data_IF_443460763249
#
_entry.id   IF_443460763249
#
_cell.length_a   1.000
_cell.length_b   1.000
_cell.length_c   1.000
_cell.angle_alpha   90.00
_cell.angle_beta   90.00
_cell.angle_gamma   90.00
#
_symmetry.space_group_name_H-M   'P 1'
#
loop_
_entity.id
_entity.type
_entity.pdbx_description
1 polymer ?
#
# COMPACT_ATOMS: atom_id res chain seq x y z
N UNK A 1 -29.16 -19.70 23.36
CA UNK A 1 -28.25 -19.21 22.87
C UNK A 1 -28.03 -18.64 22.18
N UNK A 2 -28.10 -17.26 22.20
CA UNK A 2 -28.05 -16.34 21.10
C UNK A 2 -27.13 -16.36 20.34
N UNK A 3 -27.52 -16.66 18.32
CA UNK A 3 -26.30 -16.62 17.96
C UNK A 3 -25.43 -15.10 17.51
N UNK A 4 -24.61 -14.98 18.58
CA UNK A 4 -23.78 -14.39 18.57
C UNK A 4 -23.19 -14.02 17.10
N UNK A 5 -23.35 -14.43 15.71
CA UNK A 5 -23.25 -14.47 14.77
C UNK A 5 -23.99 -13.89 13.34
N UNK A 6 -25.36 -13.66 14.14
CA UNK A 6 -26.52 -13.18 13.52
C UNK A 6 -27.09 -12.00 14.12
N UNK A 7 -27.45 -10.88 14.07
CA UNK A 7 -27.75 -9.86 14.83
C UNK A 7 -29.23 -9.34 13.60
N UNK A 8 -30.66 -9.16 13.79
CA UNK A 8 -31.23 -8.71 13.22
C UNK A 8 -30.74 -6.97 12.23
N UNK A 9 -30.76 -7.29 11.00
CA UNK A 9 -30.75 -5.71 10.40
C UNK A 9 -32.08 -4.88 10.66
N UNK A 10 -32.10 -4.23 11.22
CA UNK A 10 -33.43 -3.40 11.92
C UNK A 10 -33.75 -2.57 10.61
N UNK A 11 -35.10 -2.47 10.33
CA UNK A 11 -36.15 -1.30 9.26
C UNK A 11 -35.42 -0.01 9.47
N UNK A 12 -35.81 0.38 8.89
CA UNK A 12 -35.51 2.15 8.59
C UNK A 12 -36.55 3.02 10.15
N UNK A 13 -35.63 3.84 10.81
CA UNK A 13 -36.54 4.63 11.43
C UNK A 13 -36.29 5.92 11.82
N UNK A 14 -36.97 6.83 12.61
CA UNK A 14 -36.45 7.64 13.04
C UNK A 14 -35.38 7.75 14.13
N UNK A 15 -34.37 8.97 13.77
CA UNK A 15 -32.79 9.41 14.22
C UNK A 15 -33.16 10.17 15.07
N UNK A 16 -32.01 10.58 15.56
CA UNK A 16 -31.39 11.65 15.97
C UNK A 16 -31.62 13.20 15.10
N UNK A 17 -30.73 13.05 13.82
CA UNK A 17 -31.19 14.23 12.93
C UNK A 17 -32.21 14.51 12.98
N UNK A 18 -33.29 14.07 12.78
CA UNK A 18 -34.78 14.31 12.16
C UNK A 18 -34.86 13.93 10.98
N UNK A 19 -36.32 14.73 9.96
CA UNK A 19 -36.22 13.87 8.73
C UNK A 19 -35.09 14.14 8.01
N UNK A 20 -34.92 13.15 6.80
CA UNK A 20 -34.51 13.87 5.48
C UNK A 20 -34.58 15.05 5.09
N UNK A 21 -33.54 16.04 4.40
CA UNK A 21 -33.92 16.76 3.54
C UNK A 21 -33.13 17.07 2.51
N UNK A 22 -32.40 16.18 2.28
CA UNK A 22 -31.47 16.02 0.91
C UNK A 22 -32.34 15.38 -0.19
N UNK A 23 -31.67 15.74 -0.92
CA UNK A 23 -32.51 15.27 -2.65
C UNK A 23 -31.86 13.56 -2.93
N UNK A 24 -31.13 12.66 -2.28
CA UNK A 24 -30.59 11.72 -2.07
C UNK A 24 -30.71 11.19 -0.74
N UNK A 25 -31.25 9.43 -0.97
CA UNK A 25 -31.49 8.87 0.28
C UNK A 25 -30.38 6.95 -0.57
N UNK A 26 -29.40 6.87 -0.12
CA UNK A 26 -29.36 5.82 -0.25
C UNK A 26 -29.68 4.69 0.04
N UNK A 27 -28.99 3.21 -0.71
CA UNK A 27 -29.73 1.85 -0.55
C UNK A 27 -29.69 1.76 1.30
N UNK A 28 -28.46 1.76 2.38
CA UNK A 28 -28.58 1.99 3.44
C UNK A 28 -29.81 1.72 3.93
N UNK A 29 -30.25 0.66 5.25
CA UNK A 29 -31.72 1.19 5.69
C UNK A 29 -31.27 2.68 7.00
N UNK A 30 -32.11 3.78 7.04
CA UNK A 30 -31.76 4.69 7.93
C UNK A 30 -32.00 4.27 8.78
N UNK A 31 -30.53 4.75 9.82
CA UNK A 31 -30.81 4.33 11.64
C UNK A 31 -30.78 3.18 12.17
N UNK A 32 -30.93 2.06 11.07
CA UNK A 32 -31.14 0.49 11.32
C UNK A 32 -30.06 0.00 12.78
N UNK A 33 -28.64 0.44 12.43
CA UNK A 33 -27.67 0.35 13.38
C UNK A 33 -27.66 0.87 14.44
N UNK A 34 -27.72 2.20 14.40
CA UNK A 34 -27.57 3.13 15.52
C UNK A 34 -28.34 4.78 15.68
N UNK A 35 -28.92 5.33 16.68
CA UNK A 35 -29.91 6.23 16.76
C UNK A 35 -29.14 7.52 16.23
N UNK A 36 -28.05 7.49 16.21
CA UNK A 36 -27.11 8.93 16.17
C UNK A 36 -26.50 9.00 14.42
N UNK A 37 -27.00 7.82 13.96
CA UNK A 37 -25.96 8.24 12.43
C UNK A 37 -27.22 7.51 11.37
N UNK A 38 -27.58 8.28 10.29
CA UNK A 38 -28.69 7.44 9.38
C UNK A 38 -28.05 6.58 8.71
N UNK A 39 -26.44 6.44 7.77
CA UNK A 39 -26.54 5.36 7.30
C UNK A 39 -24.68 5.31 7.85
N UNK A 40 -24.95 3.87 8.51
CA UNK A 40 -23.70 3.69 9.57
C UNK A 40 -22.21 3.01 8.96
N UNK A 41 -22.60 2.16 7.44
CA UNK A 41 -21.71 1.65 7.11
C UNK A 41 -21.00 2.86 5.91
N UNK A 42 -22.38 3.53 5.33
CA UNK A 42 -21.72 4.46 3.87
C UNK A 42 -20.87 5.73 4.89
N UNK A 43 -20.95 6.36 6.16
CA UNK A 43 -20.65 6.96 6.88
C UNK A 43 -19.18 6.10 7.22
N UNK A 44 -19.06 5.15 7.72
CA UNK A 44 -17.31 4.55 8.72
C UNK A 44 -16.73 4.25 7.49
N UNK A 45 -17.11 3.96 6.11
CA UNK A 45 -16.19 3.72 4.89
C UNK A 45 -15.46 4.75 4.33
N UNK A 46 -15.92 6.16 5.24
CA UNK A 46 -15.12 7.00 4.76
C UNK A 46 -14.28 6.97 5.42
N UNK A 47 -13.56 6.41 6.42
CA UNK A 47 -12.40 6.52 7.11
C UNK A 47 -11.16 5.86 6.29
N UNK A 48 -10.92 5.67 5.11
CA UNK A 48 -10.18 5.22 4.17
C UNK A 48 -9.40 6.56 4.07
N UNK A 49 -10.73 7.11 3.22
CA UNK A 49 -9.96 8.75 2.78
C UNK A 49 -9.58 9.39 3.68
N UNK A 50 -10.09 9.31 4.94
CA UNK A 50 -9.49 9.88 6.30
C UNK A 50 -7.89 9.75 6.63
N UNK A 51 -7.49 8.56 6.55
CA UNK A 51 -6.00 7.81 6.89
C UNK A 51 -5.60 8.24 5.27
N UNK A 52 -5.97 7.92 4.48
CA UNK A 52 -4.97 8.09 2.43
C UNK A 52 -4.70 10.06 3.13
N UNK A 53 -5.89 10.67 3.29
CA UNK A 53 -5.73 12.14 2.63
C UNK A 53 -5.18 12.02 3.75
N UNK A 54 -4.71 12.13 5.24
CA UNK A 54 -3.56 12.27 6.23
C UNK A 54 -2.53 11.76 5.44
N UNK A 55 -2.54 10.83 5.17
CA UNK A 55 -0.92 10.43 4.79
C UNK A 55 -0.66 11.21 3.67
N UNK A 56 -1.62 11.64 2.28
CA UNK A 56 -0.90 11.68 1.21
C UNK A 56 -0.50 13.31 1.85
N UNK A 57 -0.80 14.22 2.93
CA UNK A 57 -0.64 15.57 3.55
C UNK A 57 0.61 15.25 4.27
N UNK A 58 0.78 14.87 4.80
CA UNK A 58 2.41 14.27 5.61
C UNK A 58 3.23 14.21 4.24
N UNK A 59 3.01 12.93 3.35
CA UNK A 59 3.72 12.76 2.34
C UNK A 59 4.26 14.18 2.00
N UNK A 60 3.05 14.94 1.55
CA UNK A 60 3.76 16.13 0.61
C UNK A 60 4.14 16.86 0.87
N UNK A 61 4.10 17.21 2.43
CA UNK A 61 4.78 18.41 2.83
C UNK A 61 5.84 17.61 3.54
N UNK A 62 6.44 16.37 3.96
CA UNK A 62 7.43 15.93 3.75
C UNK A 62 8.54 15.88 2.05
N UNK A 63 7.99 15.48 1.19
CA UNK A 63 9.02 14.83 0.11
C UNK A 63 8.69 15.95 -0.58
N UNK A 64 7.31 16.04 -1.27
CA UNK A 64 7.04 17.43 -2.34
C UNK A 64 6.01 18.48 -2.02
N UNK A 65 6.45 19.85 -1.45
CA UNK A 65 6.14 20.45 -0.82
C UNK A 65 5.51 21.34 -1.60
N UNK A 66 4.67 20.92 -2.64
CA UNK A 66 3.85 22.07 -4.06
C UNK A 66 2.86 22.19 -3.50
N UNK A 67 2.39 23.47 -3.22
CA UNK A 67 0.83 23.86 -2.69
C UNK A 67 -0.25 23.57 -3.56
N UNK A 68 0.12 23.19 -4.83
CA UNK A 68 -1.65 22.62 -5.39
C UNK A 68 -1.80 21.39 -5.26
N UNK A 69 -0.96 20.15 -4.75
CA UNK A 69 -0.62 18.33 -5.05
C UNK A 69 -1.47 19.01 -3.45
N UNK A 70 -0.50 19.76 -2.50
CA UNK A 70 -1.35 19.68 -0.71
C UNK A 70 -2.59 20.06 -0.75
N UNK A 71 -3.30 21.10 -1.90
CA UNK A 71 -4.77 21.58 -1.74
C UNK A 71 -5.24 20.00 -2.66
N UNK A 72 -5.04 19.29 -3.04
CA UNK A 72 -5.34 18.40 -3.74
C UNK A 72 -5.70 17.10 -2.66
N UNK A 73 -4.84 17.18 -1.70
CA UNK A 73 -4.91 16.35 -0.25
C UNK A 73 -6.13 17.06 0.64
N UNK A 74 -6.28 18.35 0.58
CA UNK A 74 -7.06 19.29 1.68
C UNK A 74 -8.59 18.51 1.24
N UNK A 75 -8.06 18.90 -0.38
CA UNK A 75 -9.86 18.84 -1.19
C UNK A 75 -10.19 17.22 -1.08
N UNK A 76 -9.34 16.48 -1.18
CA UNK A 76 -10.08 15.08 -1.20
C UNK A 76 -9.91 14.67 0.38
N UNK A 77 -9.31 15.18 1.67
CA UNK A 77 -9.73 15.19 2.63
C UNK A 77 -11.59 16.14 3.15
N UNK A 78 -11.76 16.69 2.44
CA UNK A 78 -12.57 17.32 2.54
C UNK A 78 -13.98 16.69 1.98
N UNK A 79 -13.69 16.45 0.79
CA UNK A 79 -14.94 14.88 0.35
C UNK A 79 -15.25 13.95 0.92
N UNK A 80 -14.24 13.42 2.09
CA UNK A 80 -14.22 12.94 2.69
C UNK A 80 -15.31 12.79 4.01
N UNK A 81 -14.63 14.45 4.53
CA UNK A 81 -15.24 14.52 5.61
C UNK A 81 -17.12 15.17 5.30
N UNK A 82 -17.29 16.12 3.90
CA UNK A 82 -18.33 16.04 3.67
C UNK A 82 -19.28 14.77 3.92
N UNK A 83 -18.58 13.63 3.20
CA UNK A 83 -19.52 12.50 2.81
C UNK A 83 -19.76 11.95 4.11
N UNK A 84 -18.65 11.98 4.85
CA UNK A 84 -19.32 11.34 6.59
C UNK A 84 -20.18 12.40 7.01
N UNK A 85 -20.56 13.56 7.10
CA UNK A 85 -21.70 13.96 7.82
C UNK A 85 -22.25 14.16 6.66
N UNK A 86 -22.72 14.13 5.75
CA UNK A 86 -23.98 13.63 4.65
C UNK A 86 -24.69 12.54 5.07
N UNK A 87 -23.88 11.12 5.11
CA UNK A 87 -24.65 9.89 5.47
C UNK A 87 -24.82 9.86 6.98
N UNK A 88 -24.12 10.51 7.93
CA UNK A 88 -24.34 10.45 9.12
C UNK A 88 -26.14 11.40 9.34
N UNK A 89 -26.48 12.23 8.62
CA UNK A 89 -27.57 13.19 9.13
C UNK A 89 -28.30 13.36 7.50
N UNK A 90 -27.93 13.03 6.40
CA UNK A 90 -29.09 13.18 5.49
C UNK A 90 -29.20 14.73 5.08
N UNK A 91 -28.57 15.44 5.22
CA UNK A 91 -29.52 17.03 5.22
C UNK A 91 -28.49 17.29 4.06
N UNK A 92 -29.42 18.20 2.86
CA UNK A 92 -29.09 18.92 1.94
C UNK A 92 -28.03 20.08 1.94
N UNK A 93 -27.53 20.74 3.51
CA UNK A 93 -26.33 21.19 3.82
C UNK A 93 -25.15 20.38 3.90
N UNK A 94 -25.40 19.23 4.66
CA UNK A 94 -24.12 17.94 4.53
C UNK A 94 -24.00 17.55 3.22
N UNK A 95 -25.07 17.36 2.58
CA UNK A 95 -24.72 16.88 0.99
C UNK A 95 -24.16 17.86 -0.36
N UNK A 96 -24.33 19.12 0.23
CA UNK A 96 -23.50 20.15 -0.71
C UNK A 96 -22.09 19.57 0.02
N UNK A 97 -22.10 19.83 1.42
CA UNK A 97 -20.85 19.84 1.57
C UNK A 97 -19.69 18.00 1.51
N UNK A 98 -20.33 17.05 0.70
CA UNK A 98 -20.35 15.79 0.19
C UNK A 98 -19.68 16.26 -1.22
N UNK A 99 -20.88 16.54 -2.48
CA UNK A 99 -20.56 16.72 -3.51
C UNK A 99 -20.02 17.37 -4.27
N UNK A 100 -20.05 19.05 -3.98
CA UNK A 100 -19.51 20.26 -4.11
C UNK A 100 -17.67 20.17 -4.23
N UNK A 101 -17.40 19.99 -2.65
CA UNK A 101 -15.95 19.82 -2.97
C UNK A 101 -15.18 18.34 -3.26
N UNK A 102 -16.13 17.56 -4.26
CA UNK A 102 -15.43 17.07 -5.69
C UNK A 102 -15.27 17.33 -6.62
N UNK A 103 -16.44 18.72 -7.34
CA UNK A 103 -15.76 19.59 -8.32
C UNK A 103 -14.59 20.21 -8.00
N UNK A 104 -14.20 20.72 -7.05
CA UNK A 104 -14.00 21.75 -6.32
C UNK A 104 -12.07 21.56 -6.34
N UNK A 105 -11.91 19.98 -5.68
CA UNK A 105 -10.39 19.35 -5.89
C UNK A 105 -10.40 19.21 -6.89
N UNK A 106 -11.80 18.44 -7.69
CA UNK A 106 -11.08 18.37 -9.49
C UNK A 106 -11.03 19.47 -10.34
N UNK A 107 -11.06 20.17 -10.13
CA UNK A 107 -10.76 21.80 -10.25
C UNK A 107 -9.27 22.21 -9.91
N UNK A 108 -8.76 22.30 -8.71
CA UNK A 108 -7.47 22.47 -8.09
C UNK A 108 -6.38 21.61 -8.69
N UNK A 109 -6.86 19.95 -9.20
CA UNK A 109 -5.85 19.48 -9.82
C UNK A 109 -5.86 19.69 -11.14
N UNK A 110 -7.12 20.17 -11.88
CA UNK A 110 -7.19 20.79 -13.17
C UNK A 110 -6.09 21.92 -13.72
N UNK A 111 -6.05 22.47 -12.69
CA UNK A 111 -5.10 23.95 -12.32
C UNK A 111 -3.88 23.67 -11.95
N UNK A 112 -3.46 22.03 -11.74
CA UNK A 112 -1.81 21.89 -11.13
C UNK A 112 -1.26 21.35 -12.57
N UNK A 113 -2.68 20.45 -13.54
CA UNK A 113 -2.12 19.69 -14.64
C UNK A 113 -1.83 20.84 -16.35
N UNK A 114 -2.87 21.99 -16.09
CA UNK A 114 -2.87 22.90 -17.05
C UNK A 114 -1.93 23.98 -16.69
N UNK A 115 -1.57 24.32 -15.83
CA UNK A 115 -0.43 25.51 -14.75
C UNK A 115 0.61 25.17 -15.17
N UNK A 116 0.85 23.81 -15.32
CA UNK A 116 2.38 23.31 -15.60
C UNK A 116 3.47 23.61 -16.53
N UNK A 117 4.39 24.34 -16.14
CA UNK A 117 5.58 25.06 -17.63
C UNK A 117 5.02 26.10 -17.58
N UNK A 118 3.43 26.63 -17.12
CA UNK A 118 3.21 28.46 -17.57
C UNK A 118 3.99 29.32 -16.53
N UNK A 119 4.22 30.49 -17.00
CA UNK A 119 4.30 31.43 -16.58
C UNK A 119 3.27 31.92 -15.76
N UNK A 120 3.68 33.30 -15.10
CA UNK A 120 2.52 33.81 -14.00
C UNK A 120 0.71 34.16 -15.00
N UNK A 121 1.36 34.76 -15.68
CA UNK A 121 0.01 35.28 -16.39
C UNK A 121 -0.87 33.93 -16.94
N UNK A 122 -0.25 33.18 -17.23
CA UNK A 122 -0.77 31.81 -17.82
C UNK A 122 -0.97 30.75 -16.68
N UNK A 123 -0.78 30.72 -15.92
CA UNK A 123 -1.13 30.71 -14.37
C UNK A 123 -2.13 31.03 -13.63
N UNK A 124 -2.29 32.30 -13.73
CA UNK A 124 -3.27 33.03 -13.31
C UNK A 124 -4.51 33.05 -14.26
N UNK A 125 -4.31 32.48 -15.43
CA UNK A 125 -5.43 32.41 -16.49
C UNK A 125 -6.70 31.27 -16.53
N UNK A 126 -5.66 30.16 -16.27
CA UNK A 126 -6.05 28.55 -15.81
C UNK A 126 -6.58 28.83 -14.75
N UNK A 127 -5.90 29.61 -13.68
CA UNK A 127 -6.92 29.54 -12.39
C UNK A 127 -8.34 30.41 -12.44
N UNK A 128 -8.43 31.40 -13.39
CA UNK A 128 -9.36 32.11 -13.45
C UNK A 128 -10.45 30.92 -14.44
N UNK A 129 -10.19 30.00 -15.08
CA UNK A 129 -10.60 29.21 -15.86
C UNK A 129 -11.58 28.38 -15.09
N UNK A 130 -10.35 27.71 -14.13
CA UNK A 130 -10.79 26.77 -13.55
C UNK A 130 -11.98 27.45 -12.04
N UNK A 131 -11.56 28.35 -11.90
CA UNK A 131 -12.38 28.74 -10.37
C UNK A 131 -13.79 29.34 -11.19
N UNK A 132 -14.13 30.17 -12.46
CA UNK A 132 -15.13 30.40 -13.03
C UNK A 132 -16.62 28.78 -13.85
N UNK A 133 -15.24 28.10 -13.72
CA UNK A 133 -16.13 26.29 -14.30
C UNK A 133 -16.55 26.35 -12.68
N UNK A 134 -16.22 26.16 -11.48
CA UNK A 134 -16.46 25.87 -10.24
C UNK A 134 -17.70 26.41 -9.73
N UNK A 135 -17.72 27.74 -10.39
CA UNK A 135 -18.62 29.14 -9.85
C UNK A 135 -19.76 28.29 -10.46
N UNK A 136 -19.50 28.53 -11.93
CA UNK A 136 -20.66 28.04 -13.06
C UNK A 136 -21.62 26.52 -12.33
N UNK A 137 -20.83 25.68 -11.94
CA UNK A 137 -21.31 24.48 -11.86
C UNK A 137 -21.85 24.21 -10.22
N UNK A 138 -21.01 25.15 -9.56
CA UNK A 138 -22.14 25.38 -8.19
C UNK A 138 -23.33 26.35 -8.10
N UNK A 139 -23.64 27.05 -9.10
CA UNK A 139 -24.42 28.07 -9.32
C UNK A 139 -25.69 27.04 -9.89
N UNK A 140 -25.46 26.53 -10.89
CA UNK A 140 -26.29 25.86 -11.74
C UNK A 140 -27.13 24.84 -10.65
N UNK A 141 -26.29 24.31 -9.60
CA UNK A 141 -26.62 22.89 -9.25
C UNK A 141 -27.10 23.41 -7.90
N UNK A 142 -27.15 24.26 -7.79
CA UNK A 142 -28.19 25.11 -5.99
C UNK A 142 -29.13 25.23 -6.60
N UNK A 143 -29.71 25.99 -7.98
CA UNK A 143 -31.04 25.98 -8.59
C UNK A 143 -31.11 25.02 -9.00
N UNK A 144 -30.77 24.10 -9.67
CA UNK A 144 -31.64 22.79 -9.93
C UNK A 144 -31.70 21.85 -8.80
N UNK A 145 -30.56 21.84 -8.01
CA UNK A 145 -30.50 20.35 -6.86
C UNK A 145 -30.58 18.99 -7.80
N UNK A 146 -30.26 19.15 -9.40
CA UNK A 146 -30.38 18.05 -10.32
C UNK A 146 -29.15 17.15 -9.89
N UNK A 147 -29.36 16.16 -9.18
CA UNK A 147 -27.64 14.87 -8.66
C UNK A 147 -26.98 14.34 -10.14
N UNK A 148 -28.22 14.17 -11.25
CA UNK A 148 -27.39 13.79 -12.04
C UNK A 148 -26.71 14.34 -12.90
N UNK A 149 -26.77 15.75 -13.11
CA UNK A 149 -26.20 16.93 -13.63
C UNK A 149 -24.70 17.04 -13.09
N UNK A 150 -24.28 16.93 -11.73
CA UNK A 150 -23.36 16.80 -11.15
C UNK A 150 -22.87 15.42 -10.97
N UNK A 151 -23.22 14.29 -11.59
CA UNK A 151 -22.66 13.44 -11.30
C UNK A 151 -21.62 13.24 -12.97
N UNK A 152 -22.95 14.03 -13.66
CA UNK A 152 -22.17 14.03 -15.48
C UNK A 152 -21.07 15.07 -15.78
N UNK A 153 -20.98 16.25 -14.80
CA UNK A 153 -20.28 16.94 -14.88
C UNK A 153 -18.81 16.51 -14.10
N UNK A 154 -18.88 16.09 -13.38
CA UNK A 154 -17.73 15.09 -12.30
C UNK A 154 -17.10 14.48 -13.27
N UNK A 155 -17.89 13.45 -13.61
CA UNK A 155 -17.36 12.46 -14.75
C UNK A 155 -16.26 12.67 -16.06
N UNK A 156 -17.28 14.14 -16.53
CA UNK A 156 -16.82 14.57 -18.05
C UNK A 156 -15.18 14.99 -17.14
N UNK A 157 -15.43 16.07 -16.47
CA UNK A 157 -13.99 16.52 -15.93
C UNK A 157 -13.01 15.61 -15.77
N UNK A 158 -13.27 14.79 -14.71
CA UNK A 158 -12.38 13.34 -14.17
C UNK A 158 -11.83 12.99 -15.73
N UNK A 159 -12.60 12.84 -16.24
CA UNK A 159 -12.41 11.37 -17.56
C UNK A 159 -11.29 12.61 -18.26
N UNK A 160 -11.73 14.02 -18.44
CA UNK A 160 -10.69 14.71 -19.51
C UNK A 160 -9.30 14.94 -18.86
N UNK A 161 -9.80 14.96 -17.46
CA UNK A 161 -7.99 15.39 -16.79
C UNK A 161 -6.94 14.29 -16.39
N UNK A 162 -8.00 12.91 -16.58
CA UNK A 162 -6.89 11.43 -17.15
C UNK A 162 -6.43 11.71 -17.81
N UNK A 163 -7.24 11.63 -19.29
CA UNK A 163 -6.80 11.70 -20.65
C UNK A 163 -5.47 12.35 -20.64
N UNK A 164 -5.94 13.95 -20.42
CA UNK A 164 -5.04 14.95 -20.20
C UNK A 164 -3.62 14.50 -19.55
N UNK A 165 -3.42 13.83 -18.46
CA UNK A 165 -2.35 13.54 -17.54
C UNK A 165 -1.83 11.93 -18.60
N UNK A 166 -2.65 11.71 -19.41
CA UNK A 166 -1.76 10.05 -20.16
C UNK A 166 -0.98 11.25 -21.40
N UNK A 167 -1.56 11.86 -22.18
CA UNK A 167 -1.20 12.52 -22.91
C UNK A 167 0.23 13.57 -22.74
N UNK A 168 0.30 13.80 -21.42
CA UNK A 168 1.37 14.51 -20.79
C UNK A 168 2.40 13.59 -20.38
N UNK A 169 2.09 12.85 -20.00
CA UNK A 169 3.31 11.35 -19.93
C UNK A 169 3.73 11.28 -21.08
N UNK A 170 2.89 11.23 -22.11
CA UNK A 170 3.93 10.44 -23.39
C UNK A 170 4.29 11.27 -24.21
N UNK A 171 3.56 12.79 -23.84
CA UNK A 171 4.08 13.60 -24.95
C UNK A 171 5.12 14.60 -24.33
N UNK A 172 5.21 14.57 -22.95
CA UNK A 172 5.98 15.45 -22.39
C UNK A 172 7.18 14.89 -21.96
N UNK A 173 6.35 13.72 -20.55
CA UNK A 173 7.48 13.03 -19.90
C UNK A 173 8.59 11.87 -20.83
N UNK A 174 7.38 10.96 -21.75
CA UNK A 174 8.99 10.39 -22.31
C UNK A 174 9.73 10.34 -23.24
N UNK A 175 9.63 11.78 -24.00
CA UNK A 175 10.47 12.47 -24.37
C UNK A 175 11.86 12.71 -23.56
N UNK A 176 11.47 13.70 -22.61
CA UNK A 176 12.56 14.13 -21.93
C UNK A 176 13.21 13.15 -21.02
N UNK A 177 12.28 11.94 -20.56
CA UNK A 177 12.81 10.92 -19.90
C UNK A 177 13.78 10.25 -20.58
N UNK A 178 13.35 9.93 -21.21
CA UNK A 178 14.19 8.99 -22.75
C UNK A 178 15.86 9.71 -22.89
N UNK A 179 15.68 10.80 -22.87
CA UNK A 179 17.01 11.73 -23.18
C UNK A 179 17.77 11.62 -21.99
N UNK A 180 17.19 11.81 -20.76
CA UNK A 180 18.27 12.21 -19.73
C UNK A 180 18.05 10.86 -18.56
N UNK A 181 17.61 10.15 -19.12
CA UNK A 181 17.48 8.72 -18.13
C UNK A 181 16.86 7.65 -18.99
N UNK A 182 18.14 7.34 -19.97
CA UNK A 182 16.91 6.36 -21.23
C UNK A 182 17.34 4.57 -20.27
N UNK A 183 18.06 4.47 -19.02
CA UNK A 183 18.28 2.94 -18.42
C UNK A 183 16.78 2.48 -17.65
N UNK A 184 16.51 3.76 -17.19
CA UNK A 184 15.30 3.31 -16.10
C UNK A 184 13.77 4.00 -16.91
N UNK A 185 13.92 4.87 -17.59
CA UNK A 185 12.96 5.45 -18.29
C UNK A 185 11.49 4.19 -18.80
N UNK A 186 12.26 3.46 -19.26
CA UNK A 186 11.05 1.83 -19.35
C UNK A 186 10.46 1.38 -18.09
N UNK A 187 11.55 1.79 -17.01
CA UNK A 187 10.35 1.44 -15.64
C UNK A 187 9.76 1.98 -15.25
N UNK A 188 10.49 3.48 -14.73
CA UNK A 188 9.36 4.27 -14.54
C UNK A 188 8.44 4.41 -15.09
N UNK A 189 7.64 4.17 -16.68
CA UNK A 189 6.85 4.81 -17.34
C UNK A 189 6.00 3.78 -17.12
N UNK A 190 6.64 2.20 -17.17
CA UNK A 190 5.90 0.68 -16.75
C UNK A 190 5.26 1.08 -15.32
N UNK A 191 5.92 1.98 -14.06
CA UNK A 191 5.44 2.05 -13.42
C UNK A 191 3.98 2.81 -12.96
N UNK A 192 4.36 4.11 -13.45
CA UNK A 192 3.24 4.71 -13.99
C UNK A 192 1.74 4.37 -14.48
N UNK A 193 2.11 3.81 -15.32
CA UNK A 193 1.06 3.13 -16.18
C UNK A 193 -0.10 2.39 -15.48
N UNK A 194 1.15 1.60 -14.27
CA UNK A 194 0.39 0.58 -13.55
C UNK A 194 -0.57 0.84 -12.80
N UNK A 195 0.36 2.01 -11.75
CA UNK A 195 -0.43 3.44 -11.04
C UNK A 195 -1.61 3.62 -11.34
N UNK A 196 -1.63 4.03 -12.84
CA UNK A 196 -2.78 4.03 -13.28
C UNK A 196 -3.88 3.39 -13.74
N UNK A 197 -3.28 2.26 -14.54
CA UNK A 197 -4.45 1.55 -14.34
C UNK A 197 -4.94 0.78 -13.54
N UNK A 198 -4.11 0.79 -11.90
CA UNK A 198 -5.14 0.07 -10.99
C UNK A 198 -5.81 1.25 -9.95
N UNK A 199 -5.60 2.29 -10.65
CA UNK A 199 -6.73 3.49 -10.06
C UNK A 199 -7.70 3.83 -10.84
N UNK A 200 -7.63 3.35 -11.82
CA UNK A 200 -8.73 3.21 -13.10
C UNK A 200 -9.92 1.99 -12.90
N UNK A 201 -9.04 0.67 -12.37
CA UNK A 201 -9.65 -0.22 -12.00
C UNK A 201 -10.81 -0.33 -10.52
N UNK A 202 -9.92 0.02 -10.13
CA UNK A 202 -10.28 1.12 -8.46
C UNK A 202 -11.72 1.29 -8.75
N UNK A 203 -11.37 2.83 -9.40
CA UNK A 203 -12.41 3.71 -9.60
C UNK A 203 -13.29 2.87 -10.08
N UNK A 204 -13.72 2.08 -11.66
CA UNK A 204 -14.90 1.51 -12.25
C UNK A 204 -15.15 0.58 -11.32
N UNK A 205 -14.47 -0.29 -10.22
CA UNK A 205 -15.15 -1.37 -9.83
C UNK A 205 -16.11 -0.58 -8.64
N UNK A 206 -15.73 0.42 -8.13
CA UNK A 206 -16.66 0.91 -7.51
C UNK A 206 -17.66 1.82 -7.50
N UNK A 207 -17.57 2.13 -9.24
CA UNK A 207 -19.08 2.62 -9.97
C UNK A 207 -19.77 1.75 -10.16
N UNK A 208 -19.41 0.49 -10.96
CA UNK A 208 -20.00 -0.58 -11.33
C UNK A 208 -20.87 -1.27 -9.99
N UNK A 209 -20.25 -1.14 -8.84
CA UNK A 209 -20.86 -1.44 -7.34
C UNK A 209 -22.21 -0.42 -7.09
N UNK A 210 -21.47 0.99 -7.21
CA UNK A 210 -22.54 2.21 -6.41
C UNK A 210 -24.16 2.09 -7.84
N UNK A 211 -23.51 1.62 -8.92
CA UNK A 211 -24.91 1.42 -9.97
C UNK A 211 -25.77 0.14 -9.25
N UNK A 212 -24.69 -1.07 -9.42
CA UNK A 212 -25.62 -2.26 -8.91
C UNK A 212 -26.08 -1.82 -7.50
N UNK A 213 -26.02 -1.06 -6.38
CA UNK A 213 -26.64 -1.08 -5.40
C UNK A 213 -27.90 0.45 -6.11
N UNK A 214 -27.88 0.89 -6.35
CA UNK A 214 -29.20 1.50 -6.82
C UNK A 214 -29.79 0.84 -7.69
N UNK A 215 -29.43 -0.32 -8.47
CA UNK A 215 -30.75 -0.19 -9.64
C UNK A 215 -31.29 -1.61 -8.72
N UNK A 216 -30.65 -2.51 -8.13
CA UNK A 216 -30.92 -3.18 -7.27
C UNK A 216 -31.20 -3.36 -6.00
N UNK A 217 -31.37 -1.87 -5.25
CA UNK A 217 -31.65 -2.12 -4.00
C UNK A 217 -32.69 -2.69 -3.21
N UNK A 218 -33.55 -2.71 -3.67
CA UNK A 218 -34.58 -3.72 -3.54
C UNK A 218 -34.51 -5.35 -2.77
N UNK A 219 -33.83 -5.61 -3.96
CA UNK A 219 -33.29 -7.07 -3.59
C UNK A 219 -32.50 -7.34 -2.82
N UNK A 220 -31.11 -6.32 -2.80
CA UNK A 220 -30.37 -6.28 -1.50
C UNK A 220 -30.58 -5.68 -0.31
N UNK A 221 -31.77 -4.76 -0.05
CA UNK A 221 -32.38 -5.03 1.22
C UNK A 221 -32.95 -6.18 1.44
N UNK A 222 -33.76 -7.31 0.83
CA UNK A 222 -34.23 -8.27 1.11
C UNK A 222 -33.45 -9.00 1.18
N UNK A 223 -32.15 -9.26 0.91
CA UNK A 223 -30.97 -10.35 0.90
C UNK A 223 -30.51 -9.84 2.36
N UNK A 224 -30.23 -8.77 2.79
CA UNK A 224 -29.54 -8.23 3.99
C UNK A 224 -30.31 -8.63 5.83
N UNK A 225 -31.66 -8.85 5.16
CA UNK A 225 -33.03 -9.17 6.07
C UNK A 225 -33.02 -10.54 6.12
N UNK A 226 -32.13 -11.53 5.52
CA UNK A 226 -31.59 -12.88 5.52
C UNK A 226 -30.56 -13.32 5.97
N UNK A 227 -29.37 -12.32 5.73
CA UNK A 227 -28.32 -12.96 6.04
C UNK A 227 -27.69 -12.28 6.71
N UNK A 228 -28.46 -11.39 7.48
CA UNK A 228 -28.25 -10.20 9.08
C UNK A 228 -26.51 -10.21 8.92
N UNK A 229 -26.77 -9.03 10.21
CA UNK A 229 -25.02 -8.88 10.69
C UNK A 229 -24.41 -9.67 11.60
N UNK A 230 -22.75 -9.90 11.11
CA UNK A 230 -22.39 -8.53 10.38
C UNK A 230 -21.89 -8.92 9.03
N UNK A 231 -22.68 -9.91 8.73
CA UNK A 231 -22.49 -10.52 6.88
C UNK A 231 -23.09 -9.29 6.37
N UNK A 232 -24.56 -8.69 6.37
CA UNK A 232 -24.83 -8.00 5.81
C UNK A 232 -24.42 -6.51 5.70
N UNK A 233 -23.01 -6.22 6.01
CA UNK A 233 -22.38 -5.65 5.40
C UNK A 233 -21.85 -5.37 4.09
N UNK A 234 -21.52 -6.49 4.09
CA UNK A 234 -21.18 -6.96 2.23
C UNK A 234 -22.36 -6.75 1.26
N UNK A 235 -23.17 -6.30 1.75
CA UNK A 235 -24.19 -5.82 0.79
C UNK A 235 -24.56 -4.46 0.60
N UNK A 236 -23.80 -3.56 1.26
CA UNK A 236 -23.78 -2.52 1.56
C UNK A 236 -23.05 -1.48 0.10
N UNK A 237 -23.49 -1.56 -1.16
CA UNK A 237 -22.92 -1.22 -2.26
C UNK A 237 -22.18 0.31 -2.39
N UNK A 238 -23.06 0.84 -1.62
CA UNK A 238 -22.73 2.48 -1.32
C UNK A 238 -20.93 2.35 -0.78
N UNK A 239 -21.32 1.90 0.21
CA UNK A 239 -19.79 1.52 1.42
C UNK A 239 -18.79 1.19 0.39
N UNK A 240 -19.09 -0.16 -0.73
CA UNK A 240 -18.02 -0.18 -0.94
C UNK A 240 -17.53 1.05 -2.42
N UNK A 241 -18.62 1.69 -2.88
CA UNK A 241 -18.51 2.71 -3.80
C UNK A 241 -17.45 3.36 -3.14
N UNK A 242 -17.43 3.78 -1.96
CA UNK A 242 -16.42 4.56 -0.64
C UNK A 242 -14.72 4.25 -1.01
N UNK A 243 -15.06 2.97 -0.49
CA UNK A 243 -13.77 2.38 -0.18
C UNK A 243 -13.00 2.28 -1.84
N UNK A 244 -13.89 2.01 -2.44
CA UNK A 244 -13.10 2.03 -4.24
C UNK A 244 -12.49 3.06 -4.68
N UNK A 245 -13.81 3.81 -4.83
CA UNK A 245 -13.08 5.49 -5.24
C UNK A 245 -12.33 6.22 -4.66
N UNK A 246 -12.53 5.87 -3.38
CA UNK A 246 -11.10 6.38 -2.42
C UNK A 246 -9.91 6.06 -2.99
N UNK A 247 -9.89 4.98 -2.87
CA UNK A 247 -8.90 3.86 -3.40
C UNK A 247 -8.17 4.60 -4.68
N UNK A 248 -9.25 4.55 -5.59
CA UNK A 248 -9.06 4.98 -7.17
C UNK A 248 -8.36 6.77 -7.37
N UNK A 249 -9.24 7.32 -6.32
CA UNK A 249 -8.82 8.84 -6.53
C UNK A 249 -7.37 9.08 -5.64
N UNK A 250 -7.29 8.48 -4.33
CA UNK A 250 -5.84 8.45 -3.76
C UNK A 250 -4.95 7.66 -4.94
N UNK A 251 -5.06 6.90 -5.56
CA UNK A 251 -4.08 6.89 -6.59
C UNK A 251 -3.66 7.40 -7.84
N UNK A 252 -4.55 8.29 -8.18
CA UNK A 252 -4.53 9.54 -9.12
C UNK A 252 -3.81 10.18 -8.69
N UNK A 253 -4.10 10.72 -7.69
CA UNK A 253 -3.24 12.13 -7.04
C UNK A 253 -1.73 11.52 -6.79
N UNK A 254 -1.43 9.94 -5.79
CA UNK A 254 -0.36 9.84 -6.07
C UNK A 254 0.31 9.68 -7.51
N UNK A 255 0.03 9.33 -8.64
CA UNK A 255 0.36 9.52 -9.91
C UNK A 255 0.54 10.56 -10.69
N UNK A 256 -0.02 11.64 -10.24
CA UNK A 256 0.46 13.22 -10.39
C UNK A 256 1.17 13.19 -9.79
N UNK A 257 1.76 13.27 -8.28
CA UNK A 257 2.45 13.60 -7.56
C UNK A 257 3.64 13.39 -8.69
N UNK A 258 3.60 11.46 -8.61
CA UNK A 258 5.20 11.37 -9.17
C UNK A 258 5.16 11.92 -10.88
N UNK A 259 4.04 11.60 -11.60
CA UNK A 259 3.97 12.46 -12.86
C UNK A 259 5.12 13.72 -13.11
N UNK A 260 4.21 14.94 -11.78
CA UNK A 260 5.22 16.28 -11.66
C UNK A 260 6.66 16.09 -11.57
N UNK A 261 6.95 15.28 -10.09
CA UNK A 261 8.33 15.08 -9.75
C UNK A 261 9.37 14.76 -11.24
N UNK A 262 9.01 13.45 -12.00
CA UNK A 262 9.34 13.47 -13.05
C UNK A 262 9.72 14.73 -14.40
N UNK A 263 8.46 15.13 -14.01
CA UNK A 263 8.57 16.03 -15.20
C UNK A 263 9.56 17.28 -14.60
N UNK A 264 9.51 17.43 -13.38
CA UNK A 264 10.53 18.23 -12.90
C UNK A 264 12.24 17.55 -12.51
N UNK A 265 12.65 16.87 -13.34
CA UNK A 265 13.74 16.15 -13.20
C UNK A 265 14.38 15.17 -11.78
N UNK A 266 13.28 15.29 -11.40
CA UNK A 266 13.39 14.88 -9.50
C UNK A 266 13.65 13.54 -9.61
N UNK A 267 13.77 12.12 -10.47
CA UNK A 267 12.83 10.98 -10.17
C UNK A 267 14.92 10.38 -9.50
N UNK A 268 15.89 11.02 -10.01
CA UNK A 268 17.05 10.71 -8.97
C UNK A 268 16.55 11.02 -7.35
N UNK A 269 16.13 11.73 -6.86
CA UNK A 269 16.00 12.05 -5.61
C UNK A 269 14.82 11.48 -5.16
N UNK A 270 13.69 10.88 -5.97
CA UNK A 270 12.36 10.98 -5.36
C UNK A 270 12.11 9.74 -6.30
N UNK A 271 11.69 8.24 -5.78
CA UNK A 271 11.18 7.25 -6.01
C UNK A 271 9.95 6.91 -5.26
N UNK A 272 8.94 6.16 -5.42
CA UNK A 272 7.79 5.66 -5.52
C UNK A 272 7.73 4.53 -4.64
N UNK A 273 7.78 4.55 -3.49
CA UNK A 273 8.21 2.96 -3.17
C UNK A 273 6.47 2.54 -3.05
N UNK A 274 5.96 1.36 -3.49
CA UNK A 274 4.52 1.01 -3.54
C UNK A 274 4.99 -0.37 -3.30
N UNK A 275 6.05 -1.07 -2.56
CA UNK A 275 6.21 -2.25 -2.02
C UNK A 275 4.84 -2.80 -1.00
N UNK A 276 4.62 -3.32 -1.11
CA UNK A 276 2.90 -4.32 -0.41
C UNK A 276 3.84 -3.84 1.29
N UNK A 277 3.27 -3.98 2.03
CA UNK A 277 3.83 -4.72 3.15
C UNK A 277 4.32 -6.19 3.14
N UNK A 278 3.43 -7.07 2.86
CA UNK A 278 4.23 -8.49 2.32
C UNK A 278 5.65 -8.37 1.91
N UNK A 279 5.71 -7.55 0.50
CA UNK A 279 7.04 -7.74 -0.14
C UNK A 279 8.12 -7.31 0.91
N UNK A 280 8.04 -6.17 1.68
CA UNK A 280 9.00 -5.37 2.58
C UNK A 280 9.41 -6.60 3.80
N UNK A 281 8.33 -7.10 4.03
CA UNK A 281 8.37 -8.26 4.98
C UNK A 281 9.32 -9.27 4.48
N UNK A 282 9.13 -10.16 3.52
CA UNK A 282 9.85 -10.78 2.43
C UNK A 282 11.18 -10.28 2.54
N UNK A 283 11.84 -8.96 1.78
CA UNK A 283 12.80 -8.82 1.53
C UNK A 283 13.56 -8.70 2.87
N UNK A 284 13.23 -8.12 3.81
CA UNK A 284 13.89 -7.82 5.06
C UNK A 284 14.11 -9.67 5.83
N UNK A 285 13.20 -10.28 5.53
CA UNK A 285 13.61 -11.63 6.08
C UNK A 285 14.34 -12.37 5.11
N UNK A 286 14.38 -12.03 3.84
CA UNK A 286 15.65 -12.52 2.75
C UNK A 286 17.15 -11.43 3.25
N UNK A 287 17.27 -10.81 3.54
CA UNK A 287 18.68 -10.05 4.11
C UNK A 287 18.88 -10.69 5.44
N UNK A 288 17.71 -10.87 6.66
CA UNK A 288 18.32 -11.54 7.74
C UNK A 288 18.48 -13.31 7.81
N UNK A 289 18.15 -13.70 6.93
CA UNK A 289 18.70 -15.38 6.36
C UNK A 289 20.05 -15.19 5.71
N UNK A 290 20.25 -14.16 4.38
CA UNK A 290 21.86 -14.05 4.08
C UNK A 290 22.64 -13.68 5.41
N UNK A 291 22.24 -12.62 6.30
CA UNK A 291 23.09 -12.58 7.39
C UNK A 291 23.51 -13.63 8.26
N UNK A 292 22.43 -14.82 8.44
CA UNK A 292 22.60 -15.57 8.91
C UNK A 292 23.30 -17.36 8.35
N UNK A 293 23.14 -16.80 7.16
CA UNK A 293 24.14 -17.41 5.95
C UNK A 293 25.89 -17.45 6.50
N UNK A 294 26.28 -16.44 6.22
CA UNK A 294 27.49 -15.78 6.84
C UNK A 294 27.69 -15.99 7.89
N UNK A 295 27.37 -15.85 8.62
CA UNK A 295 27.49 -16.48 10.45
C UNK A 295 27.66 -18.05 10.66
N UNK A 296 26.97 -18.56 9.77
CA UNK A 296 26.71 -20.20 9.88
C UNK A 296 28.15 -20.92 8.90
N UNK A 297 28.43 -20.14 8.22
CA UNK A 297 29.11 -20.40 6.63
C UNK A 297 31.20 -20.04 8.02
N UNK A 298 30.91 -19.26 8.71
CA UNK A 298 32.48 -18.73 9.20
C UNK A 298 31.93 -19.55 10.53
N UNK A 299 31.37 -20.04 11.35
CA UNK A 299 31.08 -20.79 12.32
C UNK A 299 32.01 -21.96 12.11
N UNK A 300 31.13 -22.88 10.66
CA UNK A 300 31.78 -24.56 10.19
C UNK A 300 33.29 -24.21 9.46
N UNK A 301 33.72 -23.10 9.02
CA UNK A 301 35.26 -22.63 8.95
C UNK A 301 36.45 -22.96 10.29
N UNK A 302 35.79 -21.76 11.11
CA UNK A 302 36.01 -22.12 12.23
C UNK A 302 36.64 -23.47 13.17
N UNK A 303 35.40 -23.92 13.10
CA UNK A 303 35.32 -25.73 13.32
C UNK A 303 36.04 -26.71 12.83
N UNK A 304 35.79 -26.42 11.63
CA UNK A 304 36.54 -27.37 9.88
C UNK A 304 38.35 -27.03 10.77
N UNK A 305 38.48 -25.70 10.89
CA UNK A 305 39.88 -25.34 11.07
C UNK A 305 40.62 -26.08 12.34
N UNK A 306 39.72 -25.96 13.69
CA UNK A 306 39.92 -26.83 14.86
C UNK A 306 40.11 -28.66 14.78
N UNK A 307 38.79 -28.85 14.19
CA UNK A 307 39.45 -30.37 14.09
C UNK A 307 40.46 -30.54 12.81
N UNK A 308 40.50 -30.35 11.69
CA UNK A 308 42.43 -30.89 11.00
C UNK A 308 42.95 -30.20 12.48
N UNK A 309 43.48 -29.23 13.08
CA UNK A 309 44.56 -29.14 14.06
C UNK A 309 44.32 -30.19 14.72
N UNK A 310 43.37 -30.91 15.45
CA UNK A 310 43.46 -31.69 16.42
C UNK A 310 44.06 -32.86 15.37
N UNK A 311 43.17 -33.11 14.61
CA UNK A 311 43.78 -34.24 13.50
C UNK A 311 45.15 -34.71 13.38
N UNK A 312 45.80 -33.12 13.07
CA UNK A 312 47.26 -32.84 12.70
C UNK A 312 48.20 -33.31 13.99
N UNK A 313 47.65 -32.91 15.06
CA UNK A 313 48.35 -32.87 16.60
C UNK A 313 48.00 -34.26 16.79
N UNK A 314 46.48 -35.10 16.20
CA UNK A 314 46.82 -36.44 16.59
C UNK A 314 47.98 -37.57 15.47
N UNK A 315 47.79 -37.01 14.23
CA UNK A 315 49.09 -37.39 13.21
C UNK A 315 50.43 -37.73 14.18
N UNK A 316 51.22 -36.28 14.12
CA UNK A 316 52.28 -35.74 15.00
C UNK A 316 52.78 -37.55 16.32
N UNK A 317 51.25 -36.99 17.12
CA UNK A 317 51.14 -37.96 18.89
C UNK A 317 51.60 -38.82 18.46
N UNK A 318 50.87 -39.89 17.32
CA UNK A 318 51.00 -41.51 16.78
C UNK A 318 52.00 -41.74 16.56
N UNK A 319 53.05 -40.82 16.04
CA UNK A 319 54.30 -40.94 15.20
C UNK A 319 55.36 -41.15 16.51
N UNK A 320 54.79 -41.30 17.42
CA UNK A 320 55.74 -41.00 19.30
C UNK A 320 56.21 -42.27 19.69
N UNK A 321 57.03 -42.84 20.36
CA UNK A 321 56.80 -44.43 21.19
C UNK A 321 56.05 -43.91 22.41
N UNK A 322 55.36 -44.90 22.69
CA UNK A 322 54.66 -44.73 23.62
C UNK A 322 54.85 -44.88 25.23
N UNK A 323 56.30 -44.30 25.55
CA UNK A 323 56.88 -43.81 26.60
C UNK A 323 57.01 -42.27 26.91
N UNK A 324 56.82 -41.75 25.84
CA UNK A 324 57.31 -40.03 25.06
C UNK A 324 56.51 -39.19 26.48
N UNK A 325 57.04 -38.69 27.03
CA UNK A 325 56.22 -37.32 28.10
C UNK A 325 55.47 -36.44 27.41
N UNK A 326 54.35 -36.60 27.32
CA UNK A 326 53.82 -35.28 26.20
C UNK A 326 52.87 -35.02 27.90
N UNK A 327 52.59 -33.19 26.80
CA UNK A 327 52.08 -32.31 27.87
C UNK A 327 50.90 -31.50 27.19
N UNK A 328 50.02 -31.52 28.03
CA UNK A 328 48.48 -30.82 27.26
C UNK A 328 48.58 -29.62 27.78
N UNK A 329 47.88 -28.68 27.70
CA UNK A 329 47.87 -27.13 27.83
C UNK A 329 46.25 -27.04 28.75
N UNK A 330 46.83 -26.36 30.35
CA UNK A 330 45.64 -26.04 30.92
C UNK A 330 45.79 -24.64 31.05
N UNK A 331 45.15 -23.72 29.82
CA UNK A 331 45.08 -22.16 30.44
C UNK A 331 46.55 -21.85 30.13
N UNK A 332 47.30 -21.17 31.18
CA UNK A 332 49.11 -21.20 30.98
C UNK A 332 50.03 -21.71 31.56
N UNK A 333 49.18 -23.34 31.94
CA UNK A 333 50.20 -24.20 32.37
C UNK A 333 50.36 -25.52 31.73
N UNK A 334 51.32 -26.43 31.49
CA UNK A 334 51.56 -27.69 30.81
C UNK A 334 51.64 -28.84 31.50
N UNK A 335 50.48 -29.59 31.89
CA UNK A 335 50.63 -30.92 32.52
C UNK A 335 51.18 -32.28 31.79
N UNK A 336 51.67 -32.94 32.53
CA UNK A 336 51.74 -33.98 31.95
C UNK A 336 50.73 -35.16 31.77
N UNK A 337 50.78 -36.14 30.48
CA UNK A 337 49.84 -36.93 30.42
C UNK A 337 50.13 -38.06 29.41
N UNK A 338 49.91 -39.07 29.59
CA UNK A 338 50.30 -40.60 28.81
C UNK A 338 49.70 -40.41 27.45
N UNK A 339 50.26 -40.58 26.42
CA UNK A 339 50.13 -40.77 24.93
C UNK A 339 48.63 -41.00 24.55
N UNK A 340 48.71 -42.29 25.03
CA UNK A 340 46.99 -43.08 24.81
C UNK A 340 46.13 -42.00 25.38
N UNK A 341 46.09 -41.13 26.53
CA UNK A 341 45.17 -40.72 27.22
C UNK A 341 45.15 -39.42 26.45
N UNK A 342 45.81 -38.89 25.54
CA UNK A 342 45.82 -37.38 25.35
C UNK A 342 45.02 -37.94 23.67
N UNK A 343 45.55 -38.78 22.78
CA UNK A 343 44.44 -39.48 21.36
C UNK A 343 43.80 -39.46 21.38
N UNK A 344 43.03 -40.19 22.53
CA UNK A 344 41.89 -40.89 23.12
C UNK A 344 41.16 -39.16 23.15
N UNK A 345 41.35 -38.34 23.92
CA UNK A 345 40.96 -37.15 24.30
C UNK A 345 40.67 -36.27 22.95
N UNK A 346 42.30 -36.15 22.23
CA UNK A 346 41.54 -35.60 20.85
C UNK A 346 41.03 -36.44 19.68
N UNK A 347 40.63 -37.54 19.60
CA UNK A 347 39.53 -38.63 19.15
C UNK A 347 37.94 -37.78 19.83
N UNK A 348 37.87 -37.85 21.44
CA UNK A 348 36.73 -37.36 21.50
C UNK A 348 36.50 -36.00 21.12
N UNK A 349 37.31 -35.18 20.56
CA UNK A 349 36.98 -33.78 20.47
C UNK A 349 37.01 -33.17 19.02
N UNK A 350 37.37 -34.27 17.97
CA UNK A 350 37.39 -34.47 16.84
C UNK A 350 35.64 -34.99 16.50
N UNK A 351 34.92 -35.64 17.20
CA UNK A 351 34.09 -36.66 17.54
C UNK A 351 33.06 -35.22 17.39
N UNK A 352 33.24 -34.17 18.62
CA UNK A 352 31.92 -33.56 19.05
C UNK A 352 32.34 -32.26 18.02
N UNK A 353 32.92 -32.21 17.59
CA UNK A 353 33.41 -30.92 16.07
C UNK A 353 32.54 -31.34 15.32
N UNK A 354 32.76 -32.93 14.60
CA UNK A 354 31.95 -33.03 13.64
C UNK A 354 30.81 -33.25 13.98
N UNK A 355 30.36 -33.37 14.65
CA UNK A 355 28.62 -33.66 15.05
C UNK A 355 28.19 -31.71 14.86
N UNK A 356 29.34 -31.15 15.82
CA UNK A 356 28.60 -29.48 15.59
C UNK A 356 28.65 -29.08 14.10
N UNK A 357 29.66 -29.62 13.32
CA UNK A 357 29.99 -29.31 11.92
C UNK A 357 28.02 -29.87 11.41
N UNK A 358 28.28 -30.94 11.36
CA UNK A 358 27.46 -31.86 10.75
C UNK A 358 25.76 -31.20 10.81
N UNK A 359 25.73 -30.93 12.62
CA UNK A 359 24.12 -30.19 12.97
C UNK A 359 23.84 -28.36 12.41
N UNK A 360 25.16 -27.71 12.27
CA UNK A 360 25.57 -26.48 11.61
C UNK A 360 25.07 -26.65 10.25
N UNK A 361 25.47 -27.63 9.45
CA UNK A 361 25.65 -28.08 7.87
C UNK A 361 23.77 -28.00 7.64
N UNK A 362 23.31 -29.24 8.13
CA UNK A 362 21.70 -29.44 8.19
C UNK A 362 20.98 -27.92 8.58
N UNK A 363 21.16 -27.17 9.39
CA UNK A 363 20.99 -25.85 9.60
C UNK A 363 21.26 -24.76 8.59
N UNK A 364 22.72 -25.09 7.93
CA UNK A 364 22.79 -24.09 6.34
C UNK A 364 21.89 -24.71 5.52
N UNK A 365 21.81 -25.91 4.94
CA UNK A 365 20.98 -26.36 4.13
C UNK A 365 19.40 -25.70 4.03
N UNK A 366 19.12 -25.89 5.48
CA UNK A 366 17.70 -25.15 5.68
C UNK A 366 17.29 -23.54 5.58
N UNK A 367 18.41 -22.78 5.88
CA UNK A 367 18.87 -20.92 5.52
C UNK A 367 19.05 -20.90 3.98
N UNK A 368 19.91 -22.22 3.09
CA UNK A 368 20.08 -21.93 2.02
C UNK A 368 18.67 -21.88 1.13
N UNK A 369 18.20 -23.25 1.33
CA UNK A 369 16.45 -23.16 1.23
C UNK A 369 15.59 -22.27 0.63
N UNK A 370 15.60 -21.45 2.52
CA UNK A 370 14.44 -20.42 2.60
C UNK A 370 15.03 -19.19 2.07
N UNK A 371 16.36 -18.92 1.54
CA UNK A 371 16.78 -17.79 0.96
C UNK A 371 16.60 -17.90 -0.41
N UNK A 372 16.48 -19.01 -0.97
CA UNK A 372 16.17 -19.22 -2.74
C UNK A 372 15.06 -19.01 -3.10
N UNK A 373 13.89 -19.56 -1.94
CA UNK A 373 12.33 -19.81 -1.81
C UNK A 373 12.36 -18.20 -1.94
N UNK A 374 12.74 -17.55 -0.76
CA UNK A 374 12.19 -15.90 -0.47
C UNK A 374 12.95 -15.22 -2.19
N UNK A 375 14.16 -15.38 -2.29
CA UNK A 375 14.55 -14.44 -3.98
C UNK A 375 13.27 -15.24 -4.93
N UNK A 376 12.97 -16.41 -5.14
CA UNK A 376 11.95 -16.60 -5.97
C UNK A 376 11.00 -16.23 -6.06
N UNK A 377 10.23 -15.91 -4.61
CA UNK A 377 9.13 -15.50 -4.68
C UNK A 377 9.21 -13.89 -4.89
N UNK A 378 10.36 -13.03 -4.67
CA UNK A 378 10.42 -11.62 -4.70
C UNK A 378 10.24 -11.70 -6.23
N UNK A 379 11.30 -12.14 -7.06
CA UNK A 379 11.61 -12.27 -8.65
C UNK A 379 9.43 -12.58 -9.17
N UNK A 380 9.04 -13.41 -8.49
CA UNK A 380 7.50 -13.68 -9.21
C UNK A 380 6.99 -12.55 -8.58
N UNK A 381 7.09 -11.97 -7.33
CA UNK A 381 6.10 -10.73 -7.32
C UNK A 381 6.62 -9.57 -8.01
N UNK A 382 7.80 -9.38 -8.57
CA UNK A 382 8.08 -8.28 -9.36
C UNK A 382 7.81 -8.49 -10.87
N UNK A 383 8.25 -10.33 -11.13
CA UNK A 383 7.79 -10.27 -12.71
C UNK A 383 6.05 -10.71 -12.90
N UNK A 384 5.49 -10.97 -11.59
CA UNK A 384 4.18 -11.24 -12.06
C UNK A 384 3.54 -9.47 -11.58
N UNK A 385 4.32 -9.30 -11.32
CA UNK A 385 4.04 -7.01 -11.36
C UNK A 385 4.23 -6.82 -12.75
N UNK A 386 4.60 -7.47 -13.75
CA UNK A 386 5.07 -7.31 -14.83
C UNK A 386 5.17 -8.52 -16.44
N UNK A 387 3.96 -8.49 -16.25
CA UNK A 387 3.56 -9.48 -17.25
C UNK A 387 2.11 -10.32 -17.00
N UNK A 388 1.35 -9.88 -17.80
CA UNK A 388 0.70 -10.52 -19.12
C UNK A 388 -0.12 -9.38 -19.54
N UNK A 389 -0.04 -8.09 -20.71
CA UNK A 389 -0.73 -7.89 -21.56
C UNK A 389 0.23 -6.75 -22.31
#
# INVERSE_FOLDING_TARGET
>A
MANFLRIPYREARDGFWGEQTSTLNWCEEDYSMTYYCAELINTLTNLIFVYLGVKGIRNCLLYSPQPSLLLSYLGYLTVSMGSMAFHATLKYQMQLADELPMIYTTCIIGYTTFAYGKGRLGSIAVAGVFVGLAWAITAYYLKSKDPVFHQVAYALMTLTLVLKGFHVMETQLRPALQKRNPAECDQILAQMWRLALTGIVWFLTGFFIWNMDNIYCTHLKTARNHVLLPWSVLLEGHGWWHLFTGLGAYYFIIWRVWLIRCLDAGEASFKLDWSSALLREIEAQSVATQQQISLVRTQMGAKQREMRLAQLTRSEISSLPADTGVYEGVGKMFVQIPVPSLQTKLEGQMKDMQTEVESMGKRLHYLETTAKNSQEHINKMLQGAGGQA
#
